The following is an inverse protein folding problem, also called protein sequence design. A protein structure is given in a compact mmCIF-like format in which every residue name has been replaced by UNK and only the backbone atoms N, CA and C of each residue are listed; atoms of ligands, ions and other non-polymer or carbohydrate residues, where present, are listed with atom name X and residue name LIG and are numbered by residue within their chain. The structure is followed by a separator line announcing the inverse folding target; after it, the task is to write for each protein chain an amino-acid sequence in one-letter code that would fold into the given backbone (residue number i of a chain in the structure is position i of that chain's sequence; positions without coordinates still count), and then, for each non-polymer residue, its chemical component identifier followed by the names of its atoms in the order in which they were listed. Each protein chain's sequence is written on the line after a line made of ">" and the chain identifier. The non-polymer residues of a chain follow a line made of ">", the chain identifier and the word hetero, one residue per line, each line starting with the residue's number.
data_IF_663627203660
#
_entry.id   IF_663627203660
#
_cell.length_a   1.000
_cell.length_b   1.000
_cell.length_c   1.000
_cell.angle_alpha   90.00
_cell.angle_beta   90.00
_cell.angle_gamma   90.00
#
_symmetry.space_group_name_H-M   'P 1'
#
loop_
_entity.id
_entity.type
_entity.pdbx_description
1 polymer ?
#
# COMPACT_ATOMS: atom_id res chain seq x y z
N UNK A 1 29.20 -38.56 -10.35
CA UNK A 1 30.05 -39.77 -10.52
C UNK A 1 30.73 -39.64 -8.73
N UNK A 2 31.26 -38.48 -8.13
CA UNK A 2 30.19 -38.26 -6.80
C UNK A 2 28.86 -39.14 -7.15
N UNK A 3 28.18 -40.46 -6.18
CA UNK A 3 28.67 -40.86 -5.18
C UNK A 3 28.73 -43.09 -4.95
N UNK A 4 28.94 -43.22 -6.08
CA UNK A 4 29.23 -44.69 -6.58
C UNK A 4 29.82 -45.64 -5.12
N UNK A 5 30.76 -45.00 -4.66
CA UNK A 5 31.36 -45.27 -3.54
C UNK A 5 30.43 -45.41 -2.37
N UNK A 6 30.06 -44.22 -1.93
CA UNK A 6 28.94 -44.13 -0.66
C UNK A 6 27.87 -44.82 -0.91
N UNK A 7 27.32 -44.87 -1.95
CA UNK A 7 25.96 -46.16 -2.41
C UNK A 7 26.20 -47.49 -1.84
N UNK A 8 28.03 -47.56 -2.01
CA UNK A 8 28.00 -49.24 -2.33
C UNK A 8 28.64 -49.38 -0.45
N UNK A 9 28.83 -48.56 -0.22
CA UNK A 9 29.27 -48.49 1.48
C UNK A 9 28.09 -48.39 2.49
N UNK A 10 26.76 -47.24 1.89
CA UNK A 10 25.38 -47.60 2.54
C UNK A 10 24.71 -48.56 2.07
N UNK A 11 24.63 -49.44 1.12
CA UNK A 11 24.25 -50.98 1.21
C UNK A 11 24.88 -51.61 1.77
N UNK A 12 26.16 -51.56 1.70
CA UNK A 12 26.86 -53.00 3.16
C UNK A 12 26.34 -52.51 4.03
N UNK A 13 26.04 -51.19 4.67
CA UNK A 13 25.57 -51.22 6.31
C UNK A 13 24.23 -51.63 6.08
N UNK A 14 23.20 -51.43 4.97
CA UNK A 14 21.70 -51.73 5.50
C UNK A 14 21.89 -53.36 5.37
N UNK A 15 22.81 -54.00 4.62
CA UNK A 15 22.80 -55.64 4.82
C UNK A 15 23.99 -55.75 5.82
N UNK A 16 24.12 -54.84 6.61
CA UNK A 16 25.51 -55.36 8.15
C UNK A 16 24.90 -55.70 8.91
N UNK A 17 25.15 -56.98 10.30
CA UNK A 17 24.92 -57.51 11.14
C UNK A 17 26.49 -57.10 11.71
N UNK A 18 26.00 -56.19 13.10
CA UNK A 18 27.24 -55.81 13.47
C UNK A 18 27.76 -56.79 14.63
N UNK A 19 28.98 -57.09 15.23
CA UNK A 19 28.81 -57.88 16.16
C UNK A 19 28.87 -57.35 17.86
N UNK A 20 28.70 -56.58 17.63
CA UNK A 20 27.70 -55.73 19.43
C UNK A 20 27.44 -54.53 18.27
N UNK A 21 26.23 -54.22 19.16
CA UNK A 21 25.14 -52.87 18.88
C UNK A 21 25.94 -52.09 18.79
N UNK A 22 26.31 -51.71 17.13
CA UNK A 22 26.64 -50.16 17.13
C UNK A 22 28.38 -50.35 16.97
N UNK A 23 28.76 -51.70 16.73
CA UNK A 23 30.27 -51.78 16.25
C UNK A 23 30.19 -51.51 14.87
N UNK A 24 31.67 -51.05 14.24
CA UNK A 24 31.90 -50.92 12.91
C UNK A 24 32.09 -52.59 12.59
N UNK A 25 32.91 -53.32 13.08
CA UNK A 25 32.64 -54.27 12.69
C UNK A 25 31.57 -55.55 12.97
N UNK A 26 31.87 -56.71 11.73
CA UNK A 26 31.08 -57.48 11.69
C UNK A 26 30.19 -58.28 10.61
N UNK A 27 29.54 -59.25 10.42
CA UNK A 27 29.32 -60.04 9.74
C UNK A 27 28.68 -59.60 8.14
N UNK A 28 29.12 -59.51 7.10
CA UNK A 28 28.05 -59.31 5.78
C UNK A 28 27.69 -60.46 4.78
N UNK A 29 26.08 -60.62 4.63
CA UNK A 29 26.03 -61.44 4.09
C UNK A 29 26.10 -61.35 2.21
N UNK A 30 26.75 -61.58 1.75
CA UNK A 30 26.58 -61.35 -0.22
C UNK A 30 25.77 -62.05 -0.60
N UNK A 31 24.64 -61.37 -1.11
CA UNK A 31 23.46 -62.02 -1.46
C UNK A 31 23.48 -62.06 -2.80
N UNK A 32 23.86 -60.89 -3.64
CA UNK A 32 23.66 -60.70 -5.14
C UNK A 32 24.88 -60.26 -5.48
N UNK A 33 25.17 -59.84 -6.88
CA UNK A 33 26.34 -59.59 -7.61
C UNK A 33 26.31 -57.48 -7.17
N UNK A 34 25.68 -57.18 -7.24
CA UNK A 34 25.22 -55.65 -6.66
C UNK A 34 26.25 -55.60 -5.01
N UNK A 35 26.10 -56.93 -4.09
CA UNK A 35 26.85 -56.83 -3.24
C UNK A 35 27.99 -56.93 -3.45
N UNK A 36 28.61 -57.87 -4.02
CA UNK A 36 29.81 -58.11 -4.12
C UNK A 36 30.40 -56.97 -4.82
N UNK A 37 29.77 -56.51 -6.27
CA UNK A 37 30.50 -55.24 -6.27
C UNK A 37 30.70 -53.95 -5.67
N UNK A 38 29.79 -53.74 -4.31
CA UNK A 38 29.71 -52.96 -3.55
C UNK A 38 30.93 -52.97 -2.94
N UNK A 39 31.41 -54.28 -2.24
CA UNK A 39 32.13 -54.94 -1.24
C UNK A 39 33.72 -54.67 -2.03
N UNK A 40 33.69 -54.92 -3.48
CA UNK A 40 34.88 -55.15 -4.26
C UNK A 40 35.31 -53.63 -4.30
N UNK A 41 34.48 -52.71 -4.51
CA UNK A 41 34.39 -50.98 -5.01
C UNK A 41 35.11 -50.39 -3.49
N UNK A 42 34.51 -50.70 -2.28
CA UNK A 42 34.55 -50.21 -1.24
C UNK A 42 36.11 -50.52 -0.69
N UNK A 43 36.79 -51.97 -0.83
CA UNK A 43 37.80 -52.27 -0.63
C UNK A 43 38.91 -51.58 -1.58
N UNK A 44 38.80 -51.20 -2.95
CA UNK A 44 39.49 -50.37 -3.85
C UNK A 44 40.20 -48.95 -3.73
N UNK A 45 38.52 -48.47 -2.69
CA UNK A 45 38.69 -47.19 -2.66
C UNK A 45 39.16 -47.46 -0.71
N UNK A 46 39.86 -47.74 -0.14
CA UNK A 46 39.81 -47.70 1.41
C UNK A 46 40.43 -46.82 1.98
N UNK A 47 40.95 -46.36 1.46
CA UNK A 47 41.42 -44.72 1.83
C UNK A 47 40.52 -43.76 2.21
N UNK A 48 39.56 -44.12 1.45
CA UNK A 48 37.83 -43.09 2.01
C UNK A 48 37.21 -44.18 3.05
N UNK A 49 36.92 -45.14 2.56
CA UNK A 49 35.92 -45.82 3.22
C UNK A 49 36.48 -47.02 4.59
N UNK A 50 37.55 -46.99 4.82
CA UNK A 50 38.42 -47.43 5.84
C UNK A 50 38.04 -49.38 5.98
N UNK A 51 37.49 -50.02 5.29
CA UNK A 51 36.94 -50.58 4.43
C UNK A 51 37.68 -52.35 4.75
N UNK A 52 38.24 -52.94 5.81
CA UNK A 52 38.83 -54.02 5.81
C UNK A 52 37.69 -55.50 5.76
N UNK A 53 38.48 -56.52 5.08
CA UNK A 53 37.92 -57.74 5.68
C UNK A 53 38.90 -58.68 6.50
N UNK A 54 38.42 -59.04 7.42
CA UNK A 54 39.25 -59.32 8.41
C UNK A 54 39.50 -60.89 8.64
N UNK A 55 38.35 -61.72 8.04
CA UNK A 55 39.21 -63.31 8.07
C UNK A 55 38.81 -63.87 7.26
N UNK A 56 38.54 -63.13 6.37
CA UNK A 56 38.32 -63.93 4.40
C UNK A 56 38.81 -63.50 3.58
N UNK A 57 40.09 -63.84 3.45
CA UNK A 57 41.29 -62.86 2.18
C UNK A 57 40.25 -63.85 0.59
N UNK A 58 40.05 -64.96 1.04
CA UNK A 58 39.78 -65.74 -0.32
C UNK A 58 38.66 -64.99 -0.66
N UNK A 59 38.64 -64.24 -1.64
CA UNK A 59 37.57 -63.94 -2.85
C UNK A 59 35.98 -63.80 -1.97
N UNK A 60 35.55 -62.34 -2.29
CA UNK A 60 33.82 -62.01 -1.78
C UNK A 60 33.40 -62.74 -3.32
N UNK A 61 32.60 -63.87 -2.70
CA UNK A 61 31.74 -65.14 -3.72
C UNK A 61 30.07 -64.52 -3.43
N UNK A 62 29.67 -64.86 -4.26
CA UNK A 62 27.96 -64.57 -3.56
C UNK A 62 27.46 -66.08 -2.81
N UNK A 63 27.12 -65.80 -1.78
CA UNK A 63 26.14 -67.14 -1.38
C UNK A 63 27.28 -66.94 -0.11
N UNK A 64 28.14 -66.49 0.32
CA UNK A 64 29.06 -66.51 1.46
C UNK A 64 29.05 -65.26 2.55
N UNK A 65 28.94 -65.23 4.16
CA UNK A 65 29.62 -64.15 4.68
C UNK A 65 30.68 -64.11 4.87
N UNK A 66 30.93 -62.56 5.01
CA UNK A 66 32.46 -62.48 5.12
C UNK A 66 32.36 -61.44 6.41
N UNK A 67 33.55 -61.24 6.94
CA UNK A 67 33.79 -60.42 8.47
C UNK A 67 34.36 -59.40 7.62
N UNK A 68 33.47 -58.39 7.66
CA UNK A 68 34.27 -56.58 7.59
C UNK A 68 33.68 -55.67 8.85
N UNK A 69 34.97 -55.18 8.48
CA UNK A 69 35.36 -53.79 9.57
C UNK A 69 35.46 -52.40 8.26
N UNK A 70 34.66 -51.53 9.05
CA UNK A 70 34.80 -50.50 8.21
C UNK A 70 34.88 -48.78 9.04
N UNK A 71 35.93 -48.19 9.17
CA UNK A 71 36.25 -46.88 9.52
C UNK A 71 36.41 -45.83 8.84
N UNK A 72 34.97 -45.19 8.04
CA UNK A 72 35.64 -43.97 6.94
C UNK A 72 36.08 -42.66 7.69
N UNK A 73 36.59 -42.31 6.73
CA UNK A 73 37.80 -41.21 7.23
C UNK A 73 36.58 -39.39 8.01
N UNK A 74 36.93 -39.51 8.92
CA UNK A 74 35.95 -38.25 9.40
C UNK A 74 35.44 -37.20 8.23
N UNK A 75 36.20 -36.87 7.74
CA UNK A 75 36.54 -36.01 6.61
C UNK A 75 35.53 -36.53 5.50
N UNK A 76 35.53 -37.45 5.32
CA UNK A 76 34.79 -37.88 3.91
C UNK A 76 33.24 -38.62 4.62
N UNK A 77 33.03 -39.44 5.61
CA UNK A 77 31.78 -39.68 5.79
C UNK A 77 31.70 -39.84 7.95
N UNK A 78 30.89 -40.06 8.26
CA UNK A 78 30.60 -39.63 9.65
C UNK A 78 29.47 -41.19 9.94
N UNK A 79 30.13 -41.96 11.17
CA UNK A 79 29.64 -43.20 11.14
C UNK A 79 29.05 -42.98 12.60
N UNK A 80 27.66 -43.18 12.69
CA UNK A 80 27.30 -43.42 14.36
C UNK A 80 26.76 -44.79 15.02
N UNK A 81 26.67 -45.41 15.89
CA UNK A 81 26.22 -46.53 16.44
C UNK A 81 25.06 -45.99 16.47
N UNK A 82 24.88 -44.97 17.13
CA UNK A 82 23.05 -44.62 17.11
C UNK A 82 22.73 -43.04 16.68
N UNK A 83 21.17 -42.55 16.75
CA UNK A 83 21.32 -40.90 16.36
C UNK A 83 21.35 -40.38 17.22
N UNK A 84 21.48 -40.74 18.84
CA UNK A 84 22.30 -39.99 19.66
C UNK A 84 23.89 -39.67 19.94
N UNK A 85 24.46 -40.29 19.48
CA UNK A 85 25.81 -40.02 19.13
C UNK A 85 26.15 -39.76 18.10
N UNK A 86 24.83 -39.26 16.73
CA UNK A 86 25.45 -38.38 15.79
C UNK A 86 24.94 -36.83 16.27
N UNK A 87 24.01 -37.10 17.52
CA UNK A 87 23.47 -35.46 18.04
C UNK A 87 24.68 -34.91 18.85
N UNK A 88 25.59 -35.93 19.41
CA UNK A 88 26.45 -35.61 20.41
C UNK A 88 27.59 -34.73 19.68
N UNK A 89 27.68 -35.04 18.39
CA UNK A 89 28.33 -33.70 17.81
C UNK A 89 27.82 -32.51 17.64
N UNK A 90 28.31 -31.65 18.09
CA UNK A 90 27.13 -30.17 18.20
C UNK A 90 26.69 -29.68 16.71
N UNK A 91 27.58 -29.32 15.91
CA UNK A 91 27.93 -29.04 14.14
C UNK A 91 26.60 -29.61 13.73
N UNK A 92 26.60 -31.27 14.09
CA UNK A 92 25.21 -31.95 13.24
C UNK A 92 23.82 -31.67 13.79
N UNK A 93 23.58 -30.95 14.73
CA UNK A 93 22.36 -30.44 15.25
C UNK A 93 22.08 -29.15 14.43
N UNK A 94 22.69 -28.12 14.00
CA UNK A 94 22.71 -27.35 12.50
C UNK A 94 22.36 -27.52 10.98
N UNK A 95 23.34 -28.32 10.94
CA UNK A 95 23.64 -29.20 9.59
C UNK A 95 23.95 -29.73 9.77
N UNK A 96 22.93 -31.58 8.66
CA UNK A 96 23.37 -32.49 8.37
C UNK A 96 25.08 -32.46 8.03
N UNK A 97 25.75 -33.21 8.14
CA UNK A 97 26.69 -33.71 6.78
C UNK A 97 26.32 -34.49 6.12
N UNK A 98 27.10 -34.18 4.74
CA UNK A 98 26.78 -35.08 3.44
C UNK A 98 26.47 -36.25 3.12
N UNK A 99 26.99 -37.18 4.29
CA UNK A 99 27.61 -38.60 4.64
C UNK A 99 27.34 -38.78 5.76
N UNK A 100 26.50 -39.65 6.13
CA UNK A 100 26.40 -40.00 7.40
C UNK A 100 25.68 -41.70 7.55
N UNK A 101 25.71 -42.12 8.32
CA UNK A 101 25.63 -43.43 8.49
C UNK A 101 24.93 -43.87 9.77
N UNK A 102 24.14 -44.11 10.43
CA UNK A 102 23.87 -44.47 11.70
C UNK A 102 23.59 -46.14 11.54
N UNK A 103 23.98 -46.69 12.50
CA UNK A 103 24.40 -48.26 12.36
C UNK A 103 23.21 -49.18 12.59
N UNK A 104 22.50 -48.60 14.19
CA UNK A 104 21.31 -49.02 14.86
C UNK A 104 20.20 -49.55 14.02
N UNK A 105 20.35 -48.02 13.39
CA UNK A 105 18.38 -48.24 12.50
C UNK A 105 18.90 -48.73 11.49
N UNK A 106 20.23 -48.53 10.98
CA UNK A 106 20.91 -49.05 9.24
C UNK A 106 20.35 -48.19 7.91
N UNK A 107 20.06 -46.75 8.97
CA UNK A 107 19.92 -45.83 7.79
C UNK A 107 20.96 -44.83 7.74
N UNK A 108 20.89 -44.25 6.40
CA UNK A 108 22.30 -43.67 5.83
C UNK A 108 21.66 -42.06 5.53
N UNK A 109 22.66 -41.65 5.42
CA UNK A 109 22.13 -40.10 4.41
C UNK A 109 21.37 -40.16 3.17
N UNK A 110 20.95 -41.35 2.72
CA UNK A 110 20.37 -41.21 1.32
C UNK A 110 18.95 -41.55 1.81
N UNK A 111 18.60 -42.06 3.19
CA UNK A 111 16.88 -42.21 3.28
C UNK A 111 16.44 -41.04 4.01
N UNK A 112 16.53 -40.09 3.35
CA UNK A 112 16.50 -38.61 4.05
C UNK A 112 14.77 -38.68 3.81
N UNK A 113 14.09 -39.04 3.03
CA UNK A 113 13.01 -38.84 2.35
C UNK A 113 12.05 -39.54 2.84
N UNK A 114 12.40 -40.26 3.74
CA UNK A 114 11.82 -41.33 4.53
C UNK A 114 11.33 -40.62 5.90
N UNK A 115 10.14 -40.08 6.18
CA UNK A 115 9.86 -39.23 7.13
C UNK A 115 9.02 -40.04 8.18
N UNK A 116 9.21 -41.09 7.96
CA UNK A 116 8.91 -42.00 9.02
C UNK A 116 9.72 -42.86 10.12
N UNK A 117 10.93 -42.22 9.76
CA UNK A 117 12.11 -42.95 10.36
C UNK A 117 12.92 -41.55 11.30
N UNK A 118 13.60 -41.84 11.94
CA UNK A 118 14.43 -41.33 12.89
C UNK A 118 15.20 -39.91 12.71
N UNK A 119 15.84 -40.61 11.09
CA UNK A 119 16.83 -39.78 10.00
C UNK A 119 15.71 -38.96 9.25
N UNK A 120 14.93 -39.07 8.64
CA UNK A 120 14.00 -38.38 8.26
C UNK A 120 13.28 -36.97 9.46
N UNK A 121 12.56 -37.57 10.40
CA UNK A 121 12.38 -36.67 11.20
C UNK A 121 14.05 -35.64 11.50
N UNK A 122 14.62 -36.12 12.16
CA UNK A 122 16.07 -35.28 11.94
C UNK A 122 16.80 -34.51 11.12
N UNK A 123 16.18 -34.54 9.50
CA UNK A 123 16.58 -33.72 8.66
C UNK A 123 14.95 -32.74 8.75
N UNK A 124 13.97 -33.39 8.97
CA UNK A 124 12.77 -32.16 8.96
C UNK A 124 13.36 -30.80 10.14
N UNK A 125 13.92 -31.36 11.27
CA UNK A 125 14.44 -30.12 12.26
C UNK A 125 15.45 -29.69 11.59
N UNK A 126 16.28 -30.02 11.03
CA UNK A 126 17.60 -29.10 10.11
C UNK A 126 16.72 -27.98 9.38
N UNK A 127 15.76 -28.66 8.40
CA UNK A 127 15.08 -28.04 7.73
C UNK A 127 14.37 -26.63 8.07
N UNK A 128 13.96 -26.61 9.35
CA UNK A 128 13.39 -25.96 10.56
C UNK A 128 14.75 -24.66 10.80
N UNK A 129 15.73 -25.61 11.28
CA UNK A 129 16.92 -25.21 11.81
C UNK A 129 17.32 -23.59 10.49
N UNK A 130 17.13 -24.06 9.48
CA UNK A 130 17.78 -23.18 7.97
C UNK A 130 16.38 -22.10 8.14
N UNK A 131 15.32 -22.63 8.05
CA UNK A 131 14.30 -21.20 7.87
C UNK A 131 14.18 -20.45 9.73
N UNK A 132 14.70 -21.22 10.60
CA UNK A 132 14.99 -19.64 11.89
C UNK A 132 15.66 -19.34 11.50
N UNK A 133 16.76 -19.89 10.70
CA UNK A 133 18.02 -18.90 10.46
C UNK A 133 18.03 -17.73 9.47
N UNK A 134 16.41 -17.57 8.48
CA UNK A 134 16.35 -16.69 7.93
C UNK A 134 15.48 -15.75 8.84
N UNK A 135 14.65 -16.15 10.10
CA UNK A 135 14.47 -14.87 10.74
C UNK A 135 15.26 -14.49 11.87
N UNK A 136 16.42 -15.30 12.02
CA UNK A 136 17.50 -14.93 12.91
C UNK A 136 18.12 -13.49 12.40
N UNK A 137 18.74 -12.65 13.39
CA UNK A 137 19.97 -11.88 13.04
C UNK A 137 21.67 -13.17 12.72
N UNK A 138 21.72 -14.07 13.17
CA UNK A 138 22.61 -14.68 13.06
C UNK A 138 22.62 -16.16 13.11
N UNK A 139 23.34 -16.75 13.01
CA UNK A 139 23.51 -18.09 13.73
C UNK A 139 25.28 -18.34 13.93
N UNK A 140 24.92 -18.28 15.21
CA UNK A 140 26.38 -18.86 15.95
C UNK A 140 26.52 -20.11 15.40
N UNK A 141 27.49 -20.75 14.79
CA UNK A 141 28.08 -21.75 14.63
C UNK A 141 28.79 -22.44 15.73
N UNK A 142 30.03 -22.40 16.26
CA UNK A 142 30.47 -22.50 17.67
C UNK A 142 29.50 -22.41 18.68
N UNK A 143 28.42 -21.94 19.07
CA UNK A 143 27.86 -22.15 20.36
C UNK A 143 26.27 -22.64 19.64
N UNK A 144 26.33 -23.08 18.32
CA UNK A 144 25.09 -23.64 17.68
C UNK A 144 23.46 -22.46 18.37
N UNK A 145 23.39 -21.26 18.34
CA UNK A 145 23.38 -20.27 19.16
C UNK A 145 22.13 -19.59 17.83
N UNK A 146 20.82 -19.55 17.64
CA UNK A 146 20.09 -18.47 16.66
C UNK A 146 19.83 -17.08 17.69
N UNK A 147 20.61 -16.38 16.90
CA UNK A 147 20.72 -14.84 17.76
C UNK A 147 19.73 -14.03 16.97
N UNK A 148 18.66 -13.86 18.13
CA UNK A 148 17.05 -12.93 17.45
C UNK A 148 17.90 -11.34 18.26
N UNK A 149 17.57 -10.51 17.46
CA UNK A 149 17.43 -9.36 17.33
C UNK A 149 16.10 -8.51 17.68
N UNK A 150 15.23 -8.89 18.32
CA UNK A 150 13.60 -8.25 18.56
C UNK A 150 13.67 -7.48 19.42
N UNK A 151 13.73 -6.81 20.01
CA UNK A 151 13.69 -5.42 21.10
C UNK A 151 14.85 -5.94 22.34
N UNK A 152 15.96 -6.55 21.65
CA UNK A 152 16.86 -6.78 22.54
C UNK A 152 17.69 -8.58 21.84
N UNK A 153 18.81 -8.42 22.44
CA UNK A 153 19.87 -10.03 22.06
C UNK A 153 19.14 -11.17 22.58
N UNK A 154 18.53 -12.16 21.99
CA UNK A 154 17.61 -13.18 22.17
C UNK A 154 18.47 -14.60 21.89
N UNK A 155 19.26 -15.39 22.82
CA UNK A 155 19.53 -16.68 22.53
C UNK A 155 18.40 -17.48 22.55
N UNK A 156 18.34 -18.44 21.63
CA UNK A 156 17.61 -19.81 21.08
C UNK A 156 19.05 -21.32 20.79
N UNK A 157 19.61 -21.51 21.70
CA UNK A 157 20.63 -22.28 21.45
C UNK A 157 19.89 -23.37 20.65
N UNK A 158 20.45 -24.56 19.68
CA UNK A 158 19.85 -25.23 19.55
C UNK A 158 20.23 -26.81 19.75
N UNK A 159 19.13 -26.89 20.93
CA UNK A 159 19.34 -27.95 21.44
C UNK A 159 18.29 -29.18 21.68
N UNK A 160 18.15 -30.30 21.35
CA UNK A 160 17.39 -31.47 21.25
C UNK A 160 17.67 -32.54 20.62
N UNK A 161 17.12 -33.69 21.48
CA UNK A 161 17.46 -35.36 21.31
C UNK A 161 16.61 -35.88 20.64
N UNK A 162 17.22 -37.08 20.69
CA UNK A 162 16.41 -37.92 19.54
C UNK A 162 14.97 -37.92 20.46
N UNK A 163 14.77 -38.03 22.15
CA UNK A 163 13.50 -38.52 22.56
C UNK A 163 12.04 -37.32 21.77
N UNK A 164 13.08 -35.80 21.66
CA UNK A 164 12.14 -34.92 21.02
C UNK A 164 11.95 -35.17 19.73
N UNK A 165 12.58 -35.85 18.98
CA UNK A 165 12.46 -36.08 17.12
C UNK A 165 11.20 -37.04 17.21
N UNK A 166 11.57 -38.31 18.25
CA UNK A 166 10.46 -39.27 18.21
C UNK A 166 8.67 -38.81 18.59
N UNK A 167 9.17 -37.64 19.91
CA UNK A 167 7.76 -36.63 19.83
C UNK A 167 7.23 -35.66 18.88
N UNK A 168 7.92 -35.33 18.32
CA UNK A 168 7.20 -33.50 17.30
C UNK A 168 6.04 -34.58 16.37
N UNK A 169 5.46 -33.63 16.67
CA UNK A 169 4.25 -33.73 15.10
C UNK A 169 5.15 -32.74 14.19
N UNK A 170 5.25 -33.80 12.92
CA UNK A 170 6.00 -33.93 11.50
C UNK A 170 5.15 -32.76 10.72
N UNK A 171 3.86 -32.63 10.90
CA UNK A 171 3.31 -31.74 9.54
C UNK A 171 3.41 -30.41 10.23
N UNK A 172 3.47 -30.34 11.76
CA UNK A 172 3.16 -28.54 12.46
C UNK A 172 5.10 -28.46 12.17
N UNK A 173 5.79 -29.15 12.11
CA UNK A 173 7.53 -29.05 11.99
C UNK A 173 7.98 -28.40 11.45
N UNK A 174 6.95 -29.33 9.85
CA UNK A 174 7.38 -29.45 8.46
C UNK A 174 6.65 -27.53 7.76
N UNK A 175 5.34 -27.78 8.65
CA UNK A 175 4.53 -26.04 8.49
C UNK A 175 5.14 -24.66 8.82
N UNK A 176 6.06 -24.93 9.34
CA UNK A 176 7.09 -23.71 9.92
C UNK A 176 8.13 -23.61 8.87
N UNK A 177 8.73 -24.31 8.34
CA UNK A 177 9.71 -24.11 7.47
C UNK A 177 9.50 -23.12 6.22
N UNK A 178 8.39 -23.27 5.54
CA UNK A 178 7.67 -22.71 4.46
C UNK A 178 7.25 -20.92 5.05
N UNK A 179 7.23 -20.80 6.07
CA UNK A 179 6.82 -19.51 6.32
C UNK A 179 7.40 -17.92 5.87
N UNK A 180 8.28 -17.84 5.85
CA UNK A 180 9.07 -17.02 5.49
C UNK A 180 9.64 -17.21 3.57
N UNK A 181 8.28 -16.48 2.94
CA UNK A 181 8.43 -16.76 1.18
C UNK A 181 9.72 -15.26 1.05
N UNK A 182 9.86 -16.24 -0.30
CA UNK A 182 11.18 -15.15 -1.12
C UNK A 182 10.80 -14.01 -1.87
N UNK A 183 9.69 -13.35 -1.32
CA UNK A 183 9.61 -12.17 -2.51
C UNK A 183 9.49 -10.99 -0.93
N UNK A 184 8.74 -9.83 -2.01
CA UNK A 184 8.97 -8.54 -1.45
C UNK A 184 8.57 -8.75 0.34
N UNK A 185 7.84 -9.50 0.76
CA UNK A 185 7.65 -9.78 2.25
C UNK A 185 8.69 -10.36 3.26
N UNK A 186 9.54 -10.90 2.41
CA UNK A 186 10.38 -11.36 3.31
C UNK A 186 11.20 -10.99 4.38
N UNK A 187 11.17 -9.84 4.76
CA UNK A 187 11.82 -9.21 5.94
C UNK A 187 10.57 -8.74 7.36
N UNK A 188 9.52 -8.76 6.36
CA UNK A 188 8.41 -8.68 7.68
C UNK A 188 7.95 -9.86 8.11
N UNK A 189 7.72 -10.96 7.25
CA UNK A 189 7.29 -12.05 7.94
C UNK A 189 8.86 -12.42 8.61
N UNK A 190 9.88 -12.70 8.15
CA UNK A 190 10.77 -12.88 9.13
C UNK A 190 10.97 -12.21 10.65
N UNK A 191 10.87 -11.08 10.98
CA UNK A 191 10.09 -10.14 12.00
C UNK A 191 9.49 -10.73 12.42
N UNK A 192 8.18 -11.05 12.12
CA UNK A 192 6.95 -11.52 12.57
C UNK A 192 7.21 -12.94 13.33
N UNK A 193 7.85 -14.03 12.78
CA UNK A 193 8.35 -15.40 13.06
C UNK A 193 9.32 -14.99 14.28
N UNK A 194 10.13 -14.32 14.05
CA UNK A 194 11.05 -13.81 15.37
C UNK A 194 10.29 -13.80 16.53
N UNK A 195 9.14 -12.35 16.57
CA UNK A 195 8.64 -12.22 17.92
C UNK A 195 7.80 -13.29 18.04
N UNK A 196 7.43 -13.84 17.72
CA UNK A 196 6.39 -15.53 17.73
C UNK A 196 7.21 -16.32 18.24
N UNK A 197 8.49 -16.58 17.87
CA UNK A 197 9.50 -17.71 18.59
C UNK A 197 10.16 -17.48 19.55
N UNK A 198 10.22 -15.34 19.86
CA UNK A 198 11.10 -15.31 21.48
C UNK A 198 9.44 -15.35 22.44
N UNK A 199 8.64 -14.94 22.13
CA UNK A 199 7.47 -14.65 23.09
C UNK A 199 7.27 -16.04 23.57
N UNK A 200 6.72 -17.13 22.82
CA UNK A 200 6.61 -18.22 22.81
C UNK A 200 7.63 -19.12 23.75
N UNK A 201 9.34 -18.89 23.81
CA UNK A 201 10.33 -20.09 24.66
C UNK A 201 10.62 -18.86 25.19
N UNK A 202 10.51 -17.34 25.41
CA UNK A 202 11.01 -16.39 26.18
C UNK A 202 10.78 -17.08 28.20
N UNK A 203 9.28 -17.58 28.40
CA UNK A 203 9.44 -18.11 29.70
C UNK A 203 10.43 -18.99 30.25
N UNK A 204 11.16 -19.93 28.86
CA UNK A 204 11.44 -21.12 29.14
C UNK A 204 13.02 -21.18 29.60
N UNK A 205 13.49 -22.35 30.15
CA UNK A 205 15.43 -21.98 30.99
C UNK A 205 15.96 -22.19 29.55
N UNK A 206 17.00 -21.17 29.07
CA UNK A 206 17.88 -20.99 27.74
C UNK A 206 18.20 -22.23 27.25
N UNK A 207 18.14 -23.26 28.01
CA UNK A 207 18.62 -25.07 27.38
C UNK A 207 17.56 -25.92 26.80
N UNK A 208 16.11 -25.78 27.43
CA UNK A 208 15.25 -26.00 26.99
C UNK A 208 14.25 -25.40 26.04
N UNK A 209 14.99 -24.24 25.31
CA UNK A 209 14.13 -23.49 24.61
C UNK A 209 13.88 -24.16 23.43
N UNK A 210 14.41 -24.83 22.63
CA UNK A 210 15.02 -25.43 21.43
C UNK A 210 13.99 -26.91 21.21
N UNK A 211 14.29 -27.69 22.09
CA UNK A 211 13.03 -28.69 22.51
C UNK A 211 11.59 -28.36 22.22
N UNK A 212 11.08 -27.10 23.25
CA UNK A 212 10.37 -26.67 23.99
C UNK A 212 9.09 -26.09 22.45
N UNK A 213 10.26 -25.52 21.64
CA UNK A 213 9.95 -24.88 20.48
C UNK A 213 9.22 -26.21 19.21
N UNK A 214 10.15 -27.16 19.32
CA UNK A 214 9.54 -28.52 18.33
C UNK A 214 8.48 -28.99 19.00
N UNK A 215 8.54 -29.02 20.49
CA UNK A 215 6.89 -29.78 20.98
C UNK A 215 5.94 -29.10 21.07
N UNK A 216 5.67 -27.53 20.44
CA UNK A 216 4.84 -26.59 20.01
C UNK A 216 4.98 -25.98 19.10
N UNK A 217 5.37 -26.38 18.05
CA UNK A 217 5.38 -25.79 16.89
C UNK A 217 3.85 -25.70 16.08
N UNK A 218 2.57 -25.96 16.56
CA UNK A 218 1.28 -25.74 16.37
C UNK A 218 1.09 -24.39 17.21
N UNK A 219 1.41 -24.49 18.00
CA UNK A 219 1.32 -22.73 18.94
C UNK A 219 2.25 -21.77 18.17
N UNK A 220 3.36 -22.13 18.09
CA UNK A 220 4.20 -21.03 17.32
C UNK A 220 3.51 -20.64 15.68
N UNK A 221 2.91 -21.74 14.68
CA UNK A 221 2.59 -21.44 13.93
C UNK A 221 0.98 -20.56 13.81
N UNK A 222 0.51 -20.53 14.74
CA UNK A 222 -0.78 -19.96 14.96
C UNK A 222 -0.40 -18.39 15.94
N UNK A 223 0.49 -18.07 16.28
CA UNK A 223 1.27 -17.30 16.93
C UNK A 223 2.01 -16.40 15.27
N UNK A 224 2.30 -16.98 14.85
CA UNK A 224 2.70 -16.32 13.16
C UNK A 224 1.60 -15.81 12.76
N UNK A 225 0.80 -17.24 12.23
CA UNK A 225 -0.29 -16.94 11.56
C UNK A 225 -1.35 -15.06 12.17
N UNK A 226 -0.92 -15.41 13.41
CA UNK A 226 -1.93 -13.78 14.12
C UNK A 226 -0.87 -12.64 14.17
N UNK A 227 0.03 -12.74 13.93
CA UNK A 227 0.90 -11.62 13.88
C UNK A 227 1.12 -11.56 12.78
N UNK A 228 0.98 -12.82 11.35
CA UNK A 228 0.76 -12.02 9.96
C UNK A 228 -0.77 -11.35 9.77
N UNK A 229 -1.86 -11.76 10.14
CA UNK A 229 -2.75 -11.26 10.38
C UNK A 229 -3.45 -9.50 10.51
N UNK A 230 -2.41 -9.21 11.69
CA UNK A 230 -2.69 -8.09 12.37
C UNK A 230 -1.55 -6.77 11.39
N UNK A 231 -0.16 -7.40 10.82
CA UNK A 231 0.54 -7.00 9.80
C UNK A 231 -0.26 -6.61 8.91
N UNK A 232 -1.15 -7.62 8.21
CA UNK A 232 -1.66 -7.66 6.76
C UNK A 232 -2.87 -6.15 6.82
N UNK A 233 -3.76 -6.42 8.45
CA UNK A 233 -4.37 -5.44 8.54
C UNK A 233 -3.91 -4.21 8.84
N UNK A 234 -2.66 -3.87 9.34
CA UNK A 234 -2.52 -2.76 8.95
C UNK A 234 -1.98 -2.19 8.00
N UNK A 235 -1.10 -2.77 7.30
CA UNK A 235 -0.91 -2.59 5.57
C UNK A 235 -1.91 -1.67 4.81
N UNK A 236 -3.10 -2.69 5.36
CA UNK A 236 -4.52 -2.89 4.35
C UNK A 236 -5.07 -1.04 5.21
N UNK A 237 -5.01 -0.69 6.04
CA UNK A 237 -5.45 0.31 7.05
C UNK A 237 -4.42 1.39 5.88
N UNK A 238 -2.91 1.37 6.10
CA UNK A 238 -2.53 2.49 5.48
C UNK A 238 -2.37 2.71 3.84
N UNK A 239 -2.58 1.40 3.63
CA UNK A 239 -3.45 1.57 2.00
C UNK A 239 -4.61 2.22 1.80
N UNK A 240 -5.61 2.25 2.49
CA UNK A 240 -7.01 2.70 2.68
C UNK A 240 -7.11 3.92 2.99
N UNK A 241 -6.12 4.40 3.91
CA UNK A 241 -5.91 5.65 4.45
C UNK A 241 -5.23 6.52 2.75
N UNK A 242 -4.23 5.98 2.20
CA UNK A 242 -3.51 6.85 1.08
C UNK A 242 -4.23 6.94 -0.07
N UNK A 243 -5.44 5.58 0.23
CA UNK A 243 -6.73 5.77 -1.18
C UNK A 243 -7.38 6.85 -0.95
N UNK A 244 -8.08 7.03 0.24
CA UNK A 244 -9.27 7.91 0.62
C UNK A 244 -8.73 9.24 0.76
N UNK A 245 -7.14 9.24 1.14
CA UNK A 245 -6.43 10.65 1.15
C UNK A 245 -6.65 11.35 -0.76
N UNK A 246 -5.92 10.29 -1.07
CA UNK A 246 -5.84 10.67 -2.82
C UNK A 246 -7.43 10.93 -3.51
N UNK A 247 -8.32 10.31 -3.00
CA UNK A 247 -9.72 10.69 -3.80
C UNK A 247 -10.28 11.77 -3.16
N UNK A 248 -10.01 12.15 -1.93
CA UNK A 248 -10.68 13.28 -1.47
C UNK A 248 -9.83 14.54 -2.17
N UNK A 249 -8.61 14.53 -2.60
CA UNK A 249 -7.80 15.36 -3.21
C UNK A 249 -8.02 15.54 -4.62
N UNK A 250 -8.72 14.41 -5.43
CA UNK A 250 -9.22 14.28 -6.48
C UNK A 250 -10.63 14.89 -6.88
N UNK A 251 -11.44 14.81 -5.89
CA UNK A 251 -12.08 15.22 -6.06
C UNK A 251 -13.19 16.78 -5.67
N UNK A 252 -11.99 17.05 -4.77
CA UNK A 252 -12.21 18.32 -4.03
C UNK A 252 -11.38 19.32 -5.39
N UNK A 253 -10.75 18.70 -6.29
CA UNK A 253 -9.67 19.44 -7.52
C UNK A 253 -10.91 19.40 -8.46
N UNK A 254 -12.09 17.88 -8.62
CA UNK A 254 -13.11 18.54 -9.35
C UNK A 254 -14.60 19.17 -8.96
N UNK A 255 -14.61 19.35 -7.66
CA UNK A 255 -15.62 20.12 -7.30
C UNK A 255 -15.11 21.30 -7.04
N UNK A 256 -13.84 21.58 -7.31
CA UNK A 256 -13.25 22.92 -7.22
C UNK A 256 -13.40 23.96 -8.95
N UNK A 257 -12.90 23.23 -9.40
CA UNK A 257 -12.81 23.10 -11.44
C UNK A 257 -14.53 23.56 -11.53
N UNK A 258 -15.76 22.80 -11.21
CA UNK A 258 -17.23 23.31 -11.38
C UNK A 258 -17.25 24.53 -10.96
N UNK A 259 -16.85 25.15 -9.54
CA UNK A 259 -16.86 26.35 -9.20
C UNK A 259 -16.11 27.52 -10.24
N UNK A 260 -15.16 26.96 -10.49
CA UNK A 260 -14.10 28.09 -11.33
C UNK A 260 -14.90 28.12 -12.58
N UNK A 261 -15.24 27.19 -13.79
CA UNK A 261 -15.92 27.17 -14.81
C UNK A 261 -17.06 28.09 -14.83
N UNK A 262 -17.88 28.07 -13.51
CA UNK A 262 -19.03 29.48 -13.34
C UNK A 262 -18.58 30.18 -12.68
N UNK A 263 -17.58 30.45 -12.26
CA UNK A 263 -17.08 31.87 -11.99
C UNK A 263 -17.42 33.26 -13.07
N UNK A 264 -16.61 32.69 -14.34
CA UNK A 264 -16.84 33.89 -15.35
C UNK A 264 -18.35 34.20 -16.12
N UNK A 265 -19.56 33.17 -15.81
CA UNK A 265 -20.56 33.46 -15.97
C UNK A 265 -21.02 34.95 -14.42
N UNK A 266 -20.82 34.27 -13.47
CA UNK A 266 -21.29 34.94 -12.35
C UNK A 266 -20.65 36.74 -12.42
N UNK A 267 -19.92 36.57 -13.25
CA UNK A 267 -18.79 38.17 -13.54
C UNK A 267 -20.07 38.71 -14.69
N UNK A 268 -20.43 38.14 -15.65
CA UNK A 268 -21.07 38.92 -16.45
C UNK A 268 -22.58 39.09 -15.82
N UNK A 269 -23.43 38.63 -14.95
CA UNK A 269 -24.33 39.03 -14.41
C UNK A 269 -24.58 40.26 -14.38
N UNK A 270 -23.69 40.99 -13.10
CA UNK A 270 -23.52 42.56 -13.07
C UNK A 270 -23.30 43.43 -14.27
N UNK A 271 -22.62 42.73 -14.86
CA UNK A 271 -22.48 43.74 -16.24
C UNK A 271 -23.74 43.63 -17.68
N UNK A 272 -24.30 42.43 -17.50
CA UNK A 272 -25.73 42.07 -17.90
C UNK A 272 -26.67 43.18 -17.61
N UNK A 273 -26.61 43.33 -16.20
CA UNK A 273 -27.75 43.80 -15.31
C UNK A 273 -27.47 45.27 -15.53
N UNK A 274 -26.22 46.03 -15.71
CA UNK A 274 -26.00 47.27 -15.91
C UNK A 274 -26.44 47.57 -17.61
N UNK A 275 -25.94 46.94 -18.29
CA UNK A 275 -26.27 47.17 -19.81
C UNK A 275 -27.83 47.10 -20.12
N UNK A 276 -28.82 46.53 -19.19
CA UNK A 276 -30.30 46.45 -19.74
C UNK A 276 -30.57 47.31 -18.61
N UNK A 277 -30.26 47.77 -17.85
CA UNK A 277 -30.77 48.89 -16.73
C UNK A 277 -30.53 50.75 -17.83
N UNK A 278 -29.03 50.62 -18.29
CA UNK A 278 -28.87 51.48 -18.93
C UNK A 278 -29.12 52.17 -20.62
N UNK A 279 -29.42 51.03 -21.26
CA UNK A 279 -29.64 50.65 -22.81
C UNK A 279 -31.10 50.66 -22.81
N UNK A 280 -31.92 50.27 -22.30
CA UNK A 280 -33.58 50.69 -22.29
C UNK A 280 -33.81 52.63 -22.30
N UNK A 281 -34.26 52.92 -23.14
CA UNK A 281 -35.15 54.20 -23.54
C UNK A 281 -36.33 54.68 -23.21
N UNK A 282 -37.08 55.29 -22.39
CA UNK A 282 -38.41 55.91 -22.84
C UNK A 282 -38.97 56.09 -24.14
N UNK A 283 -39.82 55.34 -24.79
CA UNK A 283 -40.68 55.65 -25.80
C UNK A 283 -42.10 55.55 -25.99
N UNK A 284 -42.72 57.01 -26.44
CA UNK A 284 -43.91 56.79 -26.51
C UNK A 284 -44.43 56.69 -27.91
N UNK A 285 -43.81 55.91 -28.98
CA UNK A 285 -45.09 55.72 -30.23
C UNK A 285 -43.53 54.30 -30.74
N UNK A 286 -44.34 53.81 -31.54
CA UNK A 286 -43.20 52.69 -32.14
C UNK A 286 -42.23 52.80 -33.22
N UNK A 287 -40.76 53.90 -32.42
CA UNK A 287 -40.10 54.53 -33.33
C UNK A 287 -39.12 53.81 -33.18
N UNK A 288 -37.84 54.53 -33.27
CA UNK A 288 -36.16 53.73 -33.10
C UNK A 288 -36.10 53.32 -31.54
N UNK A 289 -36.21 53.99 -30.51
CA UNK A 289 -36.22 53.80 -29.31
C UNK A 289 -37.10 52.45 -29.28
N UNK A 290 -38.29 51.74 -29.53
CA UNK A 290 -38.86 50.81 -29.64
C UNK A 290 -38.24 49.42 -29.87
N UNK A 291 -37.56 49.51 -30.99
CA UNK A 291 -36.83 48.80 -31.60
C UNK A 291 -35.40 48.45 -30.79
N UNK A 292 -34.50 49.43 -30.11
CA UNK A 292 -33.52 49.70 -29.47
C UNK A 292 -34.17 48.69 -27.93
N UNK A 293 -35.20 49.34 -27.59
CA UNK A 293 -35.80 48.58 -26.21
C UNK A 293 -36.29 46.56 -26.52
N UNK A 294 -36.48 46.70 -27.50
CA UNK A 294 -36.87 45.51 -27.85
C UNK A 294 -36.13 44.56 -28.40
N UNK A 295 -34.63 44.85 -28.92
CA UNK A 295 -33.31 44.53 -28.97
C UNK A 295 -32.50 44.28 -27.57
N UNK A 296 -32.82 45.39 -26.96
CA UNK A 296 -31.88 44.71 -25.14
C UNK A 296 -32.57 43.70 -24.84
N UNK A 297 -34.07 44.04 -24.47
CA UNK A 297 -34.68 42.33 -24.30
C UNK A 297 -35.15 41.44 -24.74
N UNK A 298 -34.66 41.07 -26.50
CA UNK A 298 -33.97 39.87 -27.18
C UNK A 298 -32.64 39.68 -26.28
N UNK A 299 -31.88 40.26 -26.42
CA UNK A 299 -30.51 40.05 -25.72
C UNK A 299 -30.34 39.85 -24.58
N UNK A 300 -31.26 40.11 -23.72
CA UNK A 300 -31.64 38.80 -22.51
C UNK A 300 -32.31 38.03 -22.35
N UNK A 301 -33.04 37.90 -23.28
CA UNK A 301 -33.42 36.36 -23.13
C UNK A 301 -32.13 35.38 -23.67
N UNK A 302 -31.61 35.97 -24.82
CA UNK A 302 -30.28 35.12 -25.37
C UNK A 302 -29.64 34.79 -24.21
N UNK A 303 -28.98 35.58 -23.57
CA UNK A 303 -27.96 35.41 -22.27
C UNK A 303 -28.59 34.91 -20.97
N UNK A 304 -29.96 34.31 -21.12
CA UNK A 304 -30.67 33.92 -19.66
C UNK A 304 -30.62 32.30 -20.60
N UNK A 305 -30.90 32.42 -21.38
CA UNK A 305 -31.02 30.85 -22.16
C UNK A 305 -29.93 30.36 -22.29
N UNK A 306 -28.54 31.11 -22.85
CA UNK A 306 -27.56 30.46 -22.68
C UNK A 306 -26.82 30.29 -21.15
N UNK A 307 -27.20 30.99 -20.34
CA UNK A 307 -26.79 31.46 -18.60
C UNK A 307 -27.06 29.83 -18.15
N UNK A 308 -28.62 29.42 -18.94
CA UNK A 308 -29.35 28.45 -18.16
C UNK A 308 -28.58 26.83 -18.08
N UNK A 309 -28.29 27.02 -19.49
CA UNK A 309 -27.97 26.18 -20.01
C UNK A 309 -26.48 25.22 -19.79
N UNK A 310 -25.27 26.15 -19.56
CA UNK A 310 -24.47 26.54 -18.75
C UNK A 310 -24.36 25.50 -17.36
N UNK A 311 -25.36 26.38 -16.37
CA UNK A 311 -25.65 26.30 -15.52
C UNK A 311 -26.36 24.79 -15.25
N UNK A 312 -27.04 24.28 -15.81
CA UNK A 312 -27.67 23.35 -16.24
C UNK A 312 -26.33 21.84 -16.48
N UNK A 313 -25.51 22.52 -17.16
CA UNK A 313 -24.51 21.45 -17.52
C UNK A 313 -23.58 21.13 -16.37
N UNK A 314 -23.35 22.25 -15.56
CA UNK A 314 -22.45 21.97 -14.33
C UNK A 314 -23.55 21.15 -13.39
N UNK A 315 -24.48 21.58 -13.05
CA UNK A 315 -25.60 20.59 -12.14
C UNK A 315 -25.78 19.28 -12.79
N UNK A 316 -25.44 19.16 -14.28
CA UNK A 316 -25.52 17.42 -13.97
C UNK A 316 -23.81 16.85 -13.99
N UNK A 317 -22.84 17.89 -14.57
CA UNK A 317 -21.81 17.31 -13.87
C UNK A 317 -21.57 16.71 -12.24
N UNK A 318 -22.11 17.68 -11.50
CA UNK A 318 -21.94 17.48 -10.04
C UNK A 318 -23.23 16.44 -9.38
N UNK A 319 -23.64 16.07 -10.45
CA UNK A 319 -24.70 14.42 -10.23
C UNK A 319 -24.06 13.62 -10.22
N UNK A 320 -23.15 13.31 -11.81
CA UNK A 320 -22.47 12.51 -11.93
C UNK A 320 -21.16 11.88 -10.73
N UNK A 321 -20.68 13.23 -10.55
CA UNK A 321 -19.30 13.57 -9.55
C UNK A 321 -20.18 12.94 -7.69
N UNK A 322 -21.48 13.06 -7.45
CA UNK A 322 -22.06 12.99 -6.29
C UNK A 322 -22.23 11.19 -6.57
N UNK A 323 -22.34 10.38 -8.09
CA UNK A 323 -22.63 9.13 -7.90
C UNK A 323 -21.12 8.74 -8.16
N UNK A 324 -20.42 9.35 -8.43
CA UNK A 324 -18.72 8.60 -8.32
C UNK A 324 -18.23 8.32 -6.93
N UNK A 325 -17.95 9.72 -6.20
CA UNK A 325 -18.25 9.75 -4.66
C UNK A 325 -19.15 8.20 -3.78
N UNK A 326 -20.19 8.36 -4.16
CA UNK A 326 -20.94 7.27 -3.36
C UNK A 326 -20.52 6.02 -3.67
N UNK A 327 -20.46 5.88 -5.36
CA UNK A 327 -19.50 4.70 -5.50
C UNK A 327 -18.02 4.16 -5.11
N UNK A 328 -17.81 5.09 -5.41
CA UNK A 328 -16.05 4.57 -4.82
C UNK A 328 -16.06 4.85 -3.00
N UNK A 329 -17.18 5.09 -2.18
CA UNK A 329 -17.24 4.89 -0.66
C UNK A 329 -17.85 3.56 -0.79
N UNK A 330 -18.81 2.97 -1.21
CA UNK A 330 -19.02 1.92 -0.96
C UNK A 330 -18.08 0.67 -1.67
N UNK A 331 -17.28 1.00 -2.51
CA UNK A 331 -16.66 -0.28 -2.97
C UNK A 331 -15.37 -0.33 -1.80
N UNK A 332 -14.70 0.56 -0.94
CA UNK A 332 -13.94 0.62 -0.09
C UNK A 332 -14.37 0.05 1.16
N UNK A 333 -15.88 0.28 1.20
CA UNK A 333 -16.23 -0.13 2.70
C UNK A 333 -16.48 -1.84 2.31
N UNK A 334 -16.83 -2.46 1.37
CA UNK A 334 -16.56 -3.45 1.02
C UNK A 334 -15.21 -4.16 1.18
N UNK A 335 -14.20 -3.79 1.23
CA UNK A 335 -13.34 -4.34 0.69
C UNK A 335 -12.14 -4.38 1.90
N UNK A 336 -12.91 -3.17 3.09
CA UNK A 336 -12.57 -2.88 4.54
C UNK A 336 -13.17 -2.92 5.38
N UNK A 337 -13.75 -3.91 5.53
CA UNK A 337 -14.74 -3.98 6.59
C UNK A 337 -14.38 -3.67 8.08
N UNK A 338 -13.24 -4.05 8.31
CA UNK A 338 -12.95 -3.94 9.55
C UNK A 338 -12.75 -2.03 10.42
N UNK A 339 -12.42 -1.53 9.03
CA UNK A 339 -11.92 -0.12 9.24
C UNK A 339 -12.51 0.77 9.07
N UNK A 340 -14.42 0.53 8.33
CA UNK A 340 -14.88 1.32 7.44
C UNK A 340 -15.99 2.73 8.04
N UNK A 341 -15.71 2.61 9.26
CA UNK A 341 -16.30 3.75 10.54
C UNK A 341 -15.24 4.30 10.23
N UNK A 342 -13.56 4.76 10.52
CA UNK A 342 -12.98 5.76 10.24
C UNK A 342 -13.28 6.94 8.82
N UNK A 343 -14.01 6.22 7.71
CA UNK A 343 -14.56 7.20 6.21
C UNK A 343 -15.23 7.70 6.37
N UNK A 344 -16.62 7.55 7.21
CA UNK A 344 -17.62 8.07 7.25
C UNK A 344 -17.45 9.85 7.24
N UNK A 345 -16.52 10.56 7.53
CA UNK A 345 -16.35 11.89 7.86
C UNK A 345 -15.74 12.49 6.77
N UNK A 346 -14.78 11.75 5.78
CA UNK A 346 -14.04 11.73 4.50
C UNK A 346 -14.62 12.00 4.00
N UNK A 347 -16.01 11.52 3.70
CA UNK A 347 -16.90 10.97 2.42
C UNK A 347 -17.86 12.14 2.43
N UNK A 348 -18.21 12.24 3.95
CA UNK A 348 -19.38 13.08 4.46
C UNK A 348 -19.01 14.69 4.34
N UNK A 349 -17.64 14.79 4.11
CA UNK A 349 -17.32 16.02 4.01
C UNK A 349 -17.26 16.30 2.37
N UNK A 350 -16.94 16.10 1.52
CA UNK A 350 -17.28 15.94 0.09
C UNK A 350 -18.68 15.93 -0.45
N UNK A 351 -19.92 15.29 0.20
CA UNK A 351 -20.93 15.10 0.29
C UNK A 351 -21.82 16.47 0.29
N UNK A 352 -21.44 16.47 1.76
CA UNK A 352 -21.78 18.13 1.92
C UNK A 352 -21.29 19.66 1.47
N UNK A 353 -19.63 19.38 0.73
CA UNK A 353 -19.44 20.32 -0.50
C UNK A 353 -20.19 19.98 -2.13
N UNK A 354 -20.46 18.92 -2.70
CA UNK A 354 -21.22 19.12 -3.56
C UNK A 354 -22.64 19.40 -3.43
N UNK A 355 -23.55 19.33 -2.42
CA UNK A 355 -24.42 19.94 -2.05
C UNK A 355 -24.61 21.05 -1.73
N UNK A 356 -23.65 21.94 -1.04
CA UNK A 356 -23.81 23.07 -1.01
C UNK A 356 -23.06 24.12 -2.50
N UNK A 357 -22.71 23.33 -3.46
CA UNK A 357 -22.66 23.72 -4.74
C UNK A 357 -24.21 23.49 -5.73
N UNK A 358 -24.54 22.64 -5.81
CA UNK A 358 -26.09 22.82 -5.82
C UNK A 358 -26.90 23.70 -5.70
N UNK A 359 -26.94 24.11 -4.15
CA UNK A 359 -27.82 25.07 -3.82
C UNK A 359 -27.02 26.72 -4.53
N UNK A 360 -25.86 26.58 -4.31
CA UNK A 360 -25.56 27.97 -4.86
C UNK A 360 -25.82 28.17 -6.48
N UNK A 361 -25.61 26.57 -7.20
CA UNK A 361 -25.90 26.84 -8.57
C UNK A 361 -27.67 27.17 -9.20
N UNK A 362 -28.23 26.69 -7.93
CA UNK A 362 -30.04 27.31 -7.91
C UNK A 362 -30.25 28.52 -7.46
N UNK A 363 -29.73 28.94 -6.74
CA UNK A 363 -29.44 30.88 -6.20
C UNK A 363 -29.12 31.02 -7.70
N UNK A 364 -28.27 31.11 -8.61
CA UNK A 364 -27.69 31.51 -9.58
C UNK A 364 -28.79 31.79 -10.15
N UNK A 365 -29.52 29.98 -10.83
CA UNK A 365 -30.56 30.36 -11.88
C UNK A 365 -31.79 31.65 -11.08
N UNK A 366 -32.28 31.16 -10.03
CA UNK A 366 -33.17 32.29 -9.55
C UNK A 366 -32.64 33.86 -10.04
N UNK A 367 -31.67 34.36 -9.53
CA UNK A 367 -31.18 35.35 -9.38
C UNK A 367 -31.50 35.50 -10.99
N UNK A 368 -30.99 35.06 -11.82
CA UNK A 368 -30.23 35.01 -13.39
C UNK A 368 -31.92 35.55 -13.61
N UNK A 369 -33.35 34.14 -13.78
CA UNK A 369 -34.17 34.39 -13.83
C UNK A 369 -35.22 35.96 -13.06
N UNK A 370 -35.06 35.89 -11.94
CA UNK A 370 -35.81 37.48 -11.11
C UNK A 370 -34.74 38.76 -12.23
N UNK A 371 -33.68 38.62 -12.69
CA UNK A 371 -33.14 39.66 -13.47
C UNK A 371 -33.84 39.84 -14.93
N UNK A 372 -34.19 38.92 -15.31
CA UNK A 372 -34.83 38.69 -16.69
C UNK A 372 -36.35 39.11 -16.52
N UNK A 373 -36.91 38.82 -15.13
CA UNK A 373 -38.44 39.10 -14.77
C UNK A 373 -38.30 41.05 -14.60
N UNK A 374 -37.39 41.64 -13.89
CA UNK A 374 -37.01 43.01 -13.52
C UNK A 374 -36.67 43.30 -15.13
N UNK A 375 -36.18 43.10 -16.23
CA UNK A 375 -35.86 43.60 -17.66
C UNK A 375 -37.37 43.68 -18.23
N UNK A 376 -38.23 42.47 -17.88
CA UNK A 376 -39.47 42.70 -18.70
C UNK A 376 -40.38 43.66 -17.68
N UNK A 377 -40.04 43.90 -17.06
CA UNK A 377 -40.59 44.68 -15.73
C UNK A 377 -40.46 45.83 -16.46
N UNK A 378 -38.88 46.37 -16.59
CA UNK A 378 -38.49 47.82 -17.01
C UNK A 378 -38.61 48.14 -18.53
N UNK A 379 -39.25 46.99 -19.33
CA UNK A 379 -39.84 47.36 -20.77
C UNK A 379 -41.33 47.78 -20.83
N UNK A 380 -42.27 46.77 -19.66
CA UNK A 380 -43.80 46.95 -19.95
C UNK A 380 -43.72 48.91 -19.19
N UNK A 381 -42.85 49.59 -18.26
CA UNK A 381 -42.79 50.49 -17.83
C UNK A 381 -42.01 51.79 -19.13
N UNK A 382 -41.24 51.37 -19.78
CA UNK A 382 -40.69 52.45 -20.55
C UNK A 382 -40.92 52.44 -22.16
N UNK A 383 -42.20 51.09 -22.21
CA UNK A 383 -42.31 51.47 -23.23
C UNK A 383 -43.87 50.52 -23.43
N UNK A 384 -45.17 51.70 -22.91
CA UNK A 384 -46.38 51.37 -22.26
C UNK A 384 -47.37 50.91 -23.56
N UNK A 385 -47.18 51.67 -24.60
CA UNK A 385 -47.85 51.33 -26.18
C UNK A 385 -47.68 50.10 -26.36
N UNK A 386 -46.78 49.52 -26.39
CA UNK A 386 -46.01 48.40 -26.78
C UNK A 386 -46.79 47.37 -26.05
N UNK A 387 -46.42 47.51 -24.98
CA UNK A 387 -47.01 46.50 -23.76
C UNK A 387 -47.99 46.27 -23.62
N UNK A 388 -49.15 47.07 -23.85
CA UNK A 388 -50.54 46.99 -24.07
C UNK A 388 -50.94 46.02 -25.57
N UNK A 389 -50.35 46.66 -26.39
CA UNK A 389 -50.60 45.84 -27.73
C UNK A 389 -49.99 44.11 -27.17
N UNK A 390 -49.15 43.61 -26.63
CA UNK A 390 -49.11 42.43 -25.87
C UNK A 390 -49.59 41.70 -25.19
N UNK A 391 -50.51 42.54 -24.13
CA UNK A 391 -50.73 42.02 -23.12
C UNK A 391 -53.09 42.53 -23.05
N UNK A 392 -52.57 43.60 -24.12
CA UNK A 392 -54.43 43.63 -24.36
C UNK A 392 -55.02 44.47 -23.51
N UNK A 393 -54.41 45.23 -22.52
CA UNK A 393 -54.70 46.03 -21.29
C UNK A 393 -54.74 47.37 -22.42
N UNK A 394 -55.80 48.27 -22.13
CA UNK A 394 -55.40 49.46 -22.68
C UNK A 394 -54.87 51.06 -21.78
N UNK A 395 -53.91 51.38 -22.54
CA UNK A 395 -53.10 52.28 -21.59
C UNK A 395 -53.96 53.75 -21.45
N UNK A 396 -54.04 54.39 -20.65
CA UNK A 396 -55.03 55.50 -20.36
C UNK A 396 -54.24 56.47 -20.67
N UNK A 397 -54.66 57.27 -21.56
CA UNK A 397 -54.36 58.56 -22.60
C UNK A 397 -53.93 59.39 -21.39
N UNK A 398 -52.61 60.35 -21.64
CA UNK A 398 -52.37 61.43 -20.71
C UNK A 398 -53.33 62.18 -21.04
N UNK A 399 -53.92 63.00 -19.85
CA UNK A 399 -54.66 64.37 -20.14
C UNK A 399 -53.76 65.66 -20.29
N UNK A 400 -54.56 66.01 -21.65
CA UNK A 400 -54.04 67.39 -22.01
C UNK A 400 -54.70 68.41 -21.20
N UNK A 401 -53.82 69.42 -20.62
CA UNK A 401 -54.51 70.54 -19.57
C UNK A 401 -54.65 71.62 -20.98
N UNK A 402 -56.02 70.99 -21.58
CA UNK A 402 -56.28 73.03 -22.50
C UNK A 402 -56.41 74.17 -21.25
N UNK A 403 -56.28 75.03 -22.15
CA UNK A 403 -56.60 76.35 -21.67
C UNK A 403 -56.88 77.20 -20.58
N UNK A 404 -56.53 78.13 -20.14
CA UNK A 404 -56.92 78.78 -19.12
C UNK A 404 -55.80 79.63 -18.29
N UNK A 405 -55.54 80.84 -18.85
CA UNK A 405 -55.41 82.09 -17.69
C UNK A 405 -54.18 82.99 -18.29
N UNK A 406 -54.51 84.49 -18.38
CA UNK A 406 -54.02 85.38 -19.04
C UNK A 406 -53.03 86.14 -18.65
N UNK A 407 -52.05 86.65 -19.28
CA UNK A 407 -50.61 87.66 -19.26
C UNK A 407 -50.59 88.62 -18.00
N UNK A 408 -49.41 88.55 -17.92
CA UNK A 408 -49.02 90.06 -17.52
C UNK A 408 -47.38 90.06 -17.75
N UNK A 409 -46.57 90.64 -18.54
CA UNK A 409 -45.43 91.34 -18.92
C UNK A 409 -44.65 92.03 -17.86
N UNK A 410 -43.39 91.37 -17.64
CA UNK A 410 -42.43 92.59 -17.47
C UNK A 410 -40.87 91.73 -17.45
N UNK A 411 -40.26 92.09 -18.42
CA UNK A 411 -38.55 92.03 -18.18
C UNK A 411 -37.61 93.18 -18.26
N UNK A 412 -36.96 93.45 -17.96
CA UNK A 412 -35.82 93.66 -18.46
C UNK A 412 -34.30 93.22 -17.66
N UNK A 413 -33.67 92.94 -18.75
CA UNK A 413 -32.26 92.34 -17.91
C UNK A 413 -31.27 93.46 -17.97
N UNK A 414 -29.93 94.01 -17.50
CA UNK A 414 -29.18 92.74 -17.27
C UNK A 414 -27.90 92.99 -16.16
N UNK A 415 -27.05 91.73 -16.02
CA UNK A 415 -25.83 91.89 -14.77
C UNK A 415 -25.32 90.76 -14.18
N UNK A 416 -24.08 90.55 -14.46
CA UNK A 416 -23.23 89.48 -14.65
C UNK A 416 -22.29 90.12 -12.85
N UNK A 417 -21.36 89.52 -12.02
CA UNK A 417 -21.63 88.19 -11.68
C UNK A 417 -20.65 88.42 -10.13
N UNK A 418 -20.80 87.46 -8.86
CA UNK A 418 -19.90 87.47 -7.97
C UNK A 418 -20.47 86.16 -7.44
N UNK A 419 -19.44 85.19 -6.84
CA UNK A 419 -18.46 84.57 -5.86
C UNK A 419 -19.66 83.78 -5.07
N UNK A 420 -19.60 82.33 -4.87
CA UNK A 420 -18.40 81.25 -4.15
C UNK A 420 -18.51 80.29 -4.08
N UNK A 421 -18.53 79.11 -4.04
CA UNK A 421 -17.27 78.18 -3.63
C UNK A 421 -17.24 76.79 -4.03
N UNK A 422 -15.90 76.63 -3.70
CA UNK A 422 -15.39 75.11 -3.92
C UNK A 422 -16.33 73.48 -4.64
N UNK A 423 -15.75 72.42 -5.21
CA UNK A 423 -14.30 72.45 -4.48
C UNK A 423 -13.53 71.07 -5.85
N UNK A 424 -12.19 70.80 -5.05
CA UNK A 424 -11.56 69.85 -5.59
C UNK A 424 -11.14 69.35 -7.03
N UNK A 425 -10.09 69.91 -7.64
CA UNK A 425 -8.92 69.07 -8.97
C UNK A 425 -8.50 67.46 -8.29
N UNK A 426 -7.86 67.02 -8.88
CA UNK A 426 -7.73 66.81 -10.29
C UNK A 426 -7.66 65.48 -10.73
N UNK A 427 -6.76 65.36 -12.38
CA UNK A 427 -6.69 64.40 -12.64
C UNK A 427 -5.55 64.29 -13.81
N UNK A 428 -4.44 64.46 -13.49
CA UNK A 428 -3.53 63.77 -14.58
C UNK A 428 -2.02 63.08 -14.19
N UNK A 429 -1.68 62.22 -14.83
CA UNK A 429 -0.50 61.49 -15.09
C UNK A 429 0.54 62.30 -15.11
N UNK A 430 1.71 61.57 -14.58
CA UNK A 430 3.21 60.81 -14.86
C UNK A 430 3.88 62.02 -15.18
N UNK A 431 5.16 61.88 -14.60
CA UNK A 431 6.06 61.73 -15.50
C UNK A 431 7.42 61.62 -14.30
N UNK A 432 8.57 60.91 -14.09
CA UNK A 432 9.83 60.34 -13.89
C UNK A 432 10.20 61.25 -13.78
N UNK A 433 11.11 60.96 -12.41
CA UNK A 433 12.59 61.41 -11.71
C UNK A 433 12.93 60.89 -10.33
N UNK A 434 13.87 60.03 -10.41
CA UNK A 434 14.56 59.55 -10.19
C UNK A 434 15.25 60.05 -8.64
N UNK A 435 16.57 58.71 -7.99
CA UNK A 435 17.34 59.50 -7.15
C UNK A 435 16.84 59.20 -5.07
N UNK A 436 17.27 58.34 -4.64
CA UNK A 436 18.03 58.29 -3.53
C UNK A 436 17.56 57.70 -2.12
N UNK A 437 18.21 56.96 -1.21
CA UNK A 437 18.05 56.69 0.09
C UNK A 437 17.41 56.56 1.01
N UNK A 438 16.92 55.30 2.06
CA UNK A 438 17.86 54.55 2.23
C UNK A 438 17.17 53.18 2.67
N UNK A 439 17.91 52.40 2.51
CA UNK A 439 17.94 50.93 3.22
C UNK A 439 19.23 50.56 3.81
N UNK A 440 19.17 49.60 5.06
CA UNK A 440 20.64 49.23 5.84
C UNK A 440 20.45 47.91 5.69
N UNK A 441 21.45 47.55 5.93
CA UNK A 441 21.50 45.88 6.28
C UNK A 441 21.81 44.78 5.08
N UNK A 442 22.41 44.47 4.86
CA UNK A 442 24.55 43.80 5.10
C UNK A 442 24.22 42.75 6.08
N UNK A 443 24.22 41.45 6.14
CA UNK A 443 25.33 40.86 4.89
C UNK A 443 25.43 39.40 5.31
N UNK A 444 25.89 38.65 4.72
CA UNK A 444 26.62 37.01 4.27
C UNK A 444 26.03 35.78 5.30
N UNK A 445 26.21 34.73 5.05
CA UNK A 445 27.60 34.09 4.16
C UNK A 445 26.96 32.70 4.19
N UNK A 446 26.90 31.37 3.26
CA UNK A 446 27.63 30.64 2.89
C UNK A 446 29.27 30.19 3.16
N UNK A 447 29.70 29.38 3.32
CA UNK A 447 30.29 28.53 2.45
C UNK A 447 29.93 27.27 2.25
N UNK A 448 30.00 27.02 1.27
CA UNK A 448 30.88 25.48 1.07
C UNK A 448 31.56 24.71 2.11
N UNK A 449 31.89 23.67 2.31
CA UNK A 449 32.86 22.57 1.40
C UNK A 449 32.43 20.69 1.46
N UNK A 450 32.68 19.92 0.62
CA UNK A 450 32.28 18.83 0.50
C UNK A 450 33.51 17.83 1.81
N UNK A 451 33.22 16.76 1.83
CA UNK A 451 33.40 15.26 1.13
C UNK A 451 33.32 13.57 1.73
N UNK A 452 33.18 13.31 1.08
CA UNK A 452 33.71 11.77 0.89
C UNK A 452 33.71 11.18 2.18
N UNK A 453 32.73 9.51 2.42
CA UNK A 453 33.76 8.26 2.65
C UNK A 453 32.43 7.37 2.67
N UNK A 454 32.97 6.20 1.78
CA UNK A 454 32.39 5.01 1.92
C UNK A 454 32.93 4.23 3.12
N UNK A 455 31.72 3.32 3.15
CA UNK A 455 31.59 1.62 3.74
C UNK A 455 30.38 1.00 2.99
#
# INVERSE_FOLDING_TARGET
>A
MTDLVWTALALIAKGFAPAMPGATRGSFFVATEADRTAVELCLKEHDRTGLEVVESVNAVVIGRTVTLSFDPKPGWASVAKDLDELLDEPGNRIRAKSRFLVLDTKQSSDDLLDQATDVGRYMVVIGLVQALKEAAGFLDTPEQNLVFISGGRFDLPVNYTVTDLRKLNLDDVRALTTLIPADTHKKQCAAIFASAITDLVRAQPTQNRFAYLLAHAKELRAAYDQGYKIYAAGFSYEKLKDTVEAARVEFAGKIHKVLSDVQNQLLGIPIATIIVATQMKPSADFGAEFIVNTAVLLGAWVFVGLTLLLLFNQFQTLLVLEGEIKRQKLQLEREYKAVAGSLEDAFTSLVRRVFSQKVILGVISIVVVCGLAMAHWAYSRLTPLAWASVTGIPVAAPSNPASGVSAASSNPAPQSPASSVKPSAPVSAANAGMVTTADTQRDQMSPKAASSSAR
#
